data_IF_938433797102
#
_entry.id   IF_938433797102
#
_cell.length_a   1.000
_cell.length_b   1.000
_cell.length_c   1.000
_cell.angle_alpha   90.00
_cell.angle_beta   90.00
_cell.angle_gamma   90.00
#
_symmetry.space_group_name_H-M   'P 1'
#
loop_
_entity.id
_entity.type
_entity.pdbx_description
1 polymer ?
#
# COMPACT_ATOMS: atom_id res chain seq x y z
N UNK A 1 7.48 -17.67 17.68
CA UNK A 1 6.42 -17.49 18.95
C UNK A 1 6.25 -16.63 19.59
N UNK A 2 6.41 -15.08 19.09
CA UNK A 2 6.12 -14.11 19.33
C UNK A 2 4.68 -13.56 18.80
N UNK A 3 4.73 -14.04 17.97
CA UNK A 3 3.04 -13.44 16.94
C UNK A 3 2.01 -13.98 17.85
N UNK A 4 1.67 -15.03 18.43
CA UNK A 4 0.10 -15.44 19.13
C UNK A 4 -0.69 -14.07 20.09
N UNK A 5 0.19 -12.81 20.28
CA UNK A 5 -0.13 -11.44 21.48
C UNK A 5 -0.83 -11.11 20.05
N UNK A 6 -0.31 -10.81 18.21
CA UNK A 6 -1.01 -9.95 17.53
C UNK A 6 -2.17 -10.64 16.89
N UNK A 7 -2.98 -10.15 16.71
CA UNK A 7 -4.12 -10.47 15.67
C UNK A 7 -4.96 -9.16 14.97
N UNK A 8 -5.29 -9.66 13.94
CA UNK A 8 -6.29 -8.69 13.01
C UNK A 8 -6.95 -8.24 14.15
N UNK A 9 -8.14 -9.08 14.66
CA UNK A 9 -8.98 -7.90 15.73
C UNK A 9 -8.51 -6.92 16.52
N UNK A 10 -7.71 -7.48 17.05
CA UNK A 10 -6.93 -6.12 18.03
C UNK A 10 -6.47 -5.12 16.93
N UNK A 11 -5.48 -5.19 15.63
CA UNK A 11 -5.15 -3.82 14.88
C UNK A 11 -6.27 -3.70 14.63
N UNK A 12 -7.55 -3.63 14.13
CA UNK A 12 -8.54 -3.39 13.55
C UNK A 12 -9.58 -2.07 14.67
N UNK A 13 -9.98 -2.73 15.93
CA UNK A 13 -9.91 -2.82 16.62
C UNK A 13 -9.34 -0.97 17.39
N UNK A 14 -8.10 -1.32 17.51
CA UNK A 14 -7.29 -0.15 17.78
C UNK A 14 -7.50 1.12 16.75
N UNK A 15 -7.24 0.96 15.18
CA UNK A 15 -7.73 1.72 14.56
C UNK A 15 -8.60 2.25 14.43
N UNK A 16 -9.95 1.60 14.98
CA UNK A 16 -11.56 2.18 15.04
C UNK A 16 -11.35 2.89 16.21
N UNK A 17 -11.06 2.87 17.37
CA UNK A 17 -10.73 3.39 18.50
C UNK A 17 -10.47 4.93 18.51
N UNK A 18 -9.14 4.73 17.71
CA UNK A 18 -8.51 5.93 17.90
C UNK A 18 -8.77 6.72 16.58
N UNK A 19 -9.13 6.59 15.79
CA UNK A 19 -9.46 7.01 14.00
C UNK A 19 -8.54 6.80 13.27
N UNK A 20 -8.21 6.19 12.87
CA UNK A 20 -7.09 5.36 12.11
C UNK A 20 -8.26 5.16 10.68
N UNK A 21 -8.77 4.29 10.92
CA UNK A 21 -9.82 3.83 9.53
C UNK A 21 -11.02 3.51 10.18
N UNK A 22 -12.15 3.46 9.49
CA UNK A 22 -13.35 3.45 10.05
C UNK A 22 -13.96 2.78 8.99
N UNK A 23 -15.11 1.84 9.15
CA UNK A 23 -16.45 1.58 8.08
C UNK A 23 -16.94 2.36 7.35
N UNK A 24 -16.67 2.23 6.11
CA UNK A 24 -17.06 3.56 4.80
C UNK A 24 -18.76 3.47 5.01
N UNK A 25 -19.27 4.52 5.10
CA UNK A 25 -20.84 5.22 5.38
C UNK A 25 -21.69 3.98 6.25
N UNK A 26 -21.14 4.02 7.62
CA UNK A 26 -21.29 2.94 8.74
C UNK A 26 -22.84 3.43 9.33
N UNK A 27 -23.12 5.11 8.96
CA UNK A 27 -24.70 4.95 9.55
C UNK A 27 -25.72 4.71 8.91
N UNK A 28 -25.56 4.15 7.36
CA UNK A 28 -26.12 3.28 6.61
C UNK A 28 -25.79 1.87 6.64
N UNK A 29 -25.39 1.17 7.52
CA UNK A 29 -25.21 0.02 7.65
C UNK A 29 -23.73 -0.65 7.27
N UNK A 30 -22.98 0.78 6.15
CA UNK A 30 -21.85 0.51 5.72
C UNK A 30 -21.99 -0.37 4.13
N UNK A 31 -20.92 -0.30 3.53
CA UNK A 31 -20.75 -1.33 2.53
C UNK A 31 -19.61 -2.26 2.82
N UNK A 32 -20.02 -3.74 2.11
CA UNK A 32 -18.78 -4.92 2.60
C UNK A 32 -17.56 -4.25 2.49
N UNK A 33 -16.65 -4.03 3.07
CA UNK A 33 -15.43 -4.21 2.85
C UNK A 33 -14.90 -2.28 2.44
N UNK A 34 -15.99 -1.69 2.53
CA UNK A 34 -15.87 -0.47 2.41
C UNK A 34 -14.50 0.41 3.69
N UNK A 35 -13.80 0.95 3.40
CA UNK A 35 -13.08 1.39 4.35
C UNK A 35 -13.27 3.06 4.48
N UNK A 36 -13.20 4.02 5.28
CA UNK A 36 -12.64 5.43 5.48
C UNK A 36 -11.68 5.77 6.20
N UNK A 37 -10.57 6.35 6.08
CA UNK A 37 -9.22 7.13 6.64
C UNK A 37 -9.93 7.94 7.71
N UNK A 38 -9.90 8.12 8.78
CA UNK A 38 -9.90 8.90 9.96
C UNK A 38 -9.28 9.69 10.24
N UNK A 39 -8.52 10.71 10.89
CA UNK A 39 -8.37 12.15 10.82
C UNK A 39 -6.73 11.37 11.35
N UNK A 40 -6.47 10.67 11.94
CA UNK A 40 -4.87 9.99 12.04
C UNK A 40 -4.38 8.86 10.92
N UNK A 41 -5.80 8.37 10.47
CA UNK A 41 -4.95 7.60 9.28
C UNK A 41 -4.79 8.52 7.87
N UNK A 42 -5.72 9.30 7.38
CA UNK A 42 -5.29 10.31 6.42
C UNK A 42 -3.72 10.84 6.83
N UNK A 43 -3.40 11.46 7.96
CA UNK A 43 -2.21 12.26 7.84
C UNK A 43 -1.11 10.60 8.16
N UNK A 44 -1.06 9.53 8.39
CA UNK A 44 -0.85 8.59 8.12
C UNK A 44 -0.37 7.96 6.86
N UNK A 45 -1.25 7.53 6.20
CA UNK A 45 -1.30 7.29 4.74
C UNK A 45 -0.92 8.36 3.61
N UNK A 46 -0.76 9.80 4.18
CA UNK A 46 -0.01 10.75 3.27
C UNK A 46 1.56 10.74 3.70
N UNK A 47 1.82 10.01 5.14
CA UNK A 47 3.18 9.99 5.32
C UNK A 47 3.84 9.17 4.64
N UNK A 48 2.86 7.75 4.34
CA UNK A 48 3.22 6.59 3.56
C UNK A 48 3.90 6.82 2.04
N UNK A 49 2.69 7.61 1.47
CA UNK A 49 2.64 8.28 0.16
C UNK A 49 3.91 9.07 -0.23
N UNK A 50 4.01 10.00 1.00
CA UNK A 50 5.05 11.04 1.04
C UNK A 50 6.73 10.50 1.34
N UNK A 51 6.46 9.74 2.04
CA UNK A 51 7.77 8.89 2.08
C UNK A 51 8.62 8.38 0.81
N UNK A 52 7.51 7.35 0.00
CA UNK A 52 7.82 6.81 -1.23
C UNK A 52 7.92 8.26 -2.13
N UNK A 53 6.96 8.81 -2.00
CA UNK A 53 7.55 9.85 -3.19
C UNK A 53 9.09 10.82 -3.36
N UNK A 54 9.05 10.76 -1.90
CA UNK A 54 10.47 11.43 -1.54
C UNK A 54 11.91 10.72 -2.09
N UNK A 55 11.45 9.12 -1.93
CA UNK A 55 13.01 8.53 -2.48
C UNK A 55 12.59 8.15 -3.82
N UNK A 56 11.58 7.66 -4.18
CA UNK A 56 11.50 7.33 -5.79
C UNK A 56 11.29 8.71 -6.64
N UNK A 57 10.47 9.87 -6.46
CA UNK A 57 10.91 10.78 -7.43
C UNK A 57 11.79 12.07 -6.99
N UNK A 58 11.47 12.44 -5.53
CA UNK A 58 12.21 13.20 -5.47
C UNK A 58 13.78 13.76 -4.97
N UNK A 59 14.23 12.47 -4.76
CA UNK A 59 15.52 11.81 -4.29
C UNK A 59 16.05 11.35 -5.79
N UNK A 60 15.54 11.24 -7.00
CA UNK A 60 15.77 10.40 -7.85
C UNK A 60 16.00 11.58 -9.05
N UNK A 61 17.39 11.34 -9.83
CA UNK A 61 17.53 11.69 -11.09
C UNK A 61 17.46 10.97 -11.98
N UNK A 62 16.54 10.01 -11.91
CA UNK A 62 16.04 9.38 -12.91
C UNK A 62 14.82 9.67 -13.34
N UNK A 63 13.78 9.60 -12.26
CA UNK A 63 11.93 9.55 -12.13
C UNK A 63 11.77 10.74 -12.25
N UNK A 64 10.05 10.90 -13.02
CA UNK A 64 9.53 12.04 -12.85
C UNK A 64 7.75 11.61 -12.17
N UNK A 65 7.50 12.56 -11.83
CA UNK A 65 5.98 12.13 -11.47
C UNK A 65 5.17 12.58 -12.59
N UNK A 66 3.83 11.68 -12.60
CA UNK A 66 2.72 11.76 -12.96
C UNK A 66 1.40 11.66 -12.72
N UNK A 67 0.58 12.39 -12.98
CA UNK A 67 -1.02 12.18 -12.60
C UNK A 67 -2.04 12.12 -13.39
N UNK A 68 -2.49 10.65 -14.01
CA UNK A 68 -3.14 10.86 -15.02
C UNK A 68 -4.63 10.44 -14.76
N UNK A 69 -5.58 10.86 -15.57
CA UNK A 69 -7.18 10.91 -15.15
C UNK A 69 -7.29 9.49 -14.86
N UNK A 70 -8.58 9.43 -14.59
CA UNK A 70 -8.91 7.93 -13.90
C UNK A 70 -9.99 7.35 -14.92
N UNK A 71 -10.22 8.16 -15.70
CA UNK A 71 -11.40 7.90 -16.92
C UNK A 71 -10.62 8.24 -17.82
N UNK A 72 -10.42 6.80 -18.72
CA UNK A 72 -9.50 7.10 -19.49
C UNK A 72 -10.25 6.48 -20.95
N UNK A 73 -9.74 6.45 -22.54
CA UNK A 73 -10.18 6.15 -23.67
C UNK A 73 -10.09 4.66 -23.42
N UNK A 74 -11.59 4.02 -23.67
CA UNK A 74 -11.74 2.57 -23.12
C UNK A 74 -10.65 1.93 -24.33
N UNK A 75 -10.60 2.44 -25.53
CA UNK A 75 -9.51 1.81 -26.06
C UNK A 75 -7.96 1.70 -25.52
N UNK A 76 -7.81 2.02 -24.47
CA UNK A 76 -6.41 1.77 -23.47
C UNK A 76 -6.77 0.58 -23.03
N UNK A 77 -8.00 0.43 -22.57
CA UNK A 77 -8.10 -1.24 -21.75
C UNK A 77 -8.15 -2.07 -23.02
N UNK A 78 -8.84 -1.72 -23.94
CA UNK A 78 -8.98 -3.10 -24.57
C UNK A 78 -7.20 -3.43 -25.26
N UNK A 79 -6.31 -2.35 -25.63
CA UNK A 79 -5.02 -2.51 -25.84
C UNK A 79 -4.30 -3.55 -25.27
N UNK A 80 -4.65 -2.66 -23.54
CA UNK A 80 -3.61 -3.47 -23.03
C UNK A 80 -4.35 -4.90 -22.61
N UNK A 81 -5.55 -5.43 -22.87
CA UNK A 81 -6.24 -6.91 -23.03
C UNK A 81 -7.01 -6.92 -21.86
N UNK A 82 -7.21 -5.99 -20.68
CA UNK A 82 -8.04 -5.62 -19.68
C UNK A 82 -9.31 -5.85 -19.64
N UNK A 83 -10.36 -5.30 -20.65
CA UNK A 83 -11.60 -5.64 -21.01
C UNK A 83 -11.37 -7.32 -21.53
N UNK A 84 -10.67 -7.78 -22.10
CA UNK A 84 -10.94 -9.20 -23.08
C UNK A 84 -10.36 -9.91 -21.89
N UNK A 85 -9.59 -9.72 -20.66
CA UNK A 85 -8.77 -10.89 -20.25
C UNK A 85 -8.70 -10.45 -18.85
N UNK A 86 -8.94 -9.73 -18.07
CA UNK A 86 -8.86 -9.41 -16.96
C UNK A 86 -9.91 -9.39 -15.69
N UNK A 87 -9.86 -11.09 -15.62
CA UNK A 87 -11.07 -11.89 -14.83
C UNK A 87 -10.57 -12.76 -13.85
N UNK A 88 -11.53 -13.08 -12.93
CA UNK A 88 -11.42 -13.96 -11.99
C UNK A 88 -12.46 -15.73 -12.67
N UNK A 89 -11.90 -16.85 -12.17
CA UNK A 89 -12.76 -17.79 -12.42
C UNK A 89 -14.15 -17.89 -11.18
N UNK A 90 -14.71 -17.26 -11.66
CA UNK A 90 -16.39 -18.21 -10.61
C UNK A 90 -17.15 -18.89 -10.55
N UNK A 91 -17.30 -19.74 -9.41
CA UNK A 91 -18.21 -20.71 -9.30
C UNK A 91 -19.52 -20.26 -8.27
N UNK A 92 -20.39 -20.55 -7.94
CA UNK A 92 -21.26 -20.41 -7.12
C UNK A 92 -21.47 -21.57 -6.40
N UNK A 93 -21.58 -21.50 -4.58
CA UNK A 93 -22.08 -22.97 -3.96
C UNK A 93 -23.64 -23.22 -4.38
N UNK A 94 -23.89 -24.74 -5.16
CA UNK A 94 -25.47 -24.69 -5.12
C UNK A 94 -26.49 -24.77 -4.01
N UNK A 95 -25.38 -25.19 -2.82
CA UNK A 95 -26.60 -24.68 -1.54
C UNK A 95 -26.25 -23.93 -1.04
N UNK A 96 -25.53 -22.82 -0.26
CA UNK A 96 -25.53 -21.80 0.36
C UNK A 96 -25.65 -20.36 -0.45
N UNK A 97 -25.29 -20.63 -1.89
CA UNK A 97 -25.44 -19.87 -2.97
C UNK A 97 -23.97 -18.83 -2.38
N UNK A 98 -23.36 -18.82 -1.63
CA UNK A 98 -22.06 -18.11 -1.89
C UNK A 98 -21.39 -18.58 -2.64
N UNK A 99 -20.05 -17.00 -3.21
CA UNK A 99 -19.49 -16.99 -4.44
C UNK A 99 -17.79 -17.07 -4.06
N UNK A 100 -18.00 -18.05 -4.63
CA UNK A 100 -16.17 -18.63 -4.62
C UNK A 100 -15.02 -18.21 -5.84
N UNK A 101 -14.06 -17.54 -5.72
CA UNK A 101 -13.14 -17.78 -6.77
C UNK A 101 -12.35 -19.79 -6.84
N UNK A 102 -12.55 -19.80 -7.94
CA UNK A 102 -12.13 -21.19 -8.28
C UNK A 102 -10.95 -21.61 -7.68
N UNK A 103 -9.59 -20.48 -8.51
CA UNK A 103 -8.60 -20.77 -7.74
C UNK A 103 -8.30 -21.00 -6.74
N UNK A 104 -8.62 -20.14 -5.90
CA UNK A 104 -8.66 -19.43 -4.35
C UNK A 104 -8.89 -20.96 -3.21
N UNK A 105 -10.27 -21.43 -4.40
CA UNK A 105 -10.33 -22.80 -3.63
C UNK A 105 -9.59 -23.86 -3.55
N UNK A 106 -8.50 -23.76 -4.60
CA UNK A 106 -7.43 -24.84 -4.83
C UNK A 106 -6.21 -24.79 -4.31
N UNK A 107 -5.59 -23.13 -4.44
CA UNK A 107 -5.00 -23.34 -3.71
C UNK A 107 -4.68 -23.18 -2.03
N UNK A 108 -5.96 -22.86 -1.55
CA UNK A 108 -6.45 -23.23 0.17
C UNK A 108 -6.35 -24.46 0.08
N UNK A 109 -6.98 -25.45 -0.61
CA UNK A 109 -6.91 -26.48 -0.63
C UNK A 109 -5.55 -27.27 -0.39
N UNK A 110 -4.42 -26.96 -1.47
CA UNK A 110 -3.16 -26.87 -1.65
C UNK A 110 -2.25 -26.71 -0.31
N UNK A 111 -2.56 -25.49 -0.31
CA UNK A 111 -1.64 -25.01 1.15
C UNK A 111 -2.05 -25.96 2.87
N UNK A 112 -3.17 -26.30 2.61
CA UNK A 112 -3.52 -27.55 3.79
C UNK A 112 -3.27 -28.73 3.57
N UNK A 113 -2.85 -28.77 2.38
CA UNK A 113 -2.47 -30.48 2.29
C UNK A 113 -0.96 -30.58 2.23
N UNK A 114 -0.76 -29.32 2.15
CA UNK A 114 0.81 -29.43 2.00
C UNK A 114 1.33 -29.70 0.55
N UNK A 115 0.09 -29.66 -0.80
CA UNK A 115 0.93 -29.76 -2.23
C UNK A 115 1.37 -28.63 -3.11
N UNK A 116 1.68 -28.76 -4.21
CA UNK A 116 1.71 -27.86 -5.09
C UNK A 116 1.20 -27.53 -6.24
N UNK A 117 0.02 -27.56 -6.19
CA UNK A 117 -1.46 -27.35 -6.70
C UNK A 117 -1.17 -25.73 -7.46
N UNK A 118 -0.97 -25.42 -8.46
CA UNK A 118 -1.00 -23.63 -9.21
C UNK A 118 -1.59 -23.72 -9.74
N UNK A 119 -3.07 -23.31 -9.59
CA UNK A 119 -4.46 -23.45 -10.84
C UNK A 119 -4.13 -21.71 -11.72
N UNK A 120 -2.76 -21.11 -12.01
CA UNK A 120 -2.72 -19.91 -12.38
C UNK A 120 -2.82 -20.35 -14.03
N UNK A 121 -2.04 -21.43 -14.31
CA UNK A 121 -2.06 -21.68 -16.20
C UNK A 121 -3.83 -23.12 -16.15
N UNK A 122 -4.16 -23.32 -15.39
CA UNK A 122 -5.39 -24.23 -15.34
C UNK A 122 -6.47 -23.42 -16.10
N UNK A 123 -7.23 -24.72 -16.97
CA UNK A 123 -8.19 -24.22 -17.55
C UNK A 123 -9.47 -23.98 -16.55
N UNK A 124 -10.50 -23.76 -16.63
CA UNK A 124 -12.22 -23.88 -16.00
C UNK A 124 -12.06 -25.39 -15.75
N UNK A 125 -12.31 -26.02 -17.13
CA UNK A 125 -12.36 -27.22 -17.15
C UNK A 125 -11.47 -28.55 -16.04
N UNK A 126 -10.17 -28.18 -16.14
CA UNK A 126 -8.95 -28.12 -15.08
C UNK A 126 -9.60 -28.27 -13.22
N UNK A 127 -9.96 -27.03 -13.66
CA UNK A 127 -9.93 -26.05 -12.15
C UNK A 127 -11.35 -26.80 -11.47
N UNK A 128 -12.22 -26.90 -12.49
CA UNK A 128 -13.95 -28.08 -11.93
C UNK A 128 -13.17 -29.45 -11.80
N UNK A 129 -12.81 -29.62 -12.39
CA UNK A 129 -12.42 -31.75 -12.04
C UNK A 129 -11.50 -31.73 -10.94
N UNK A 130 -10.73 -30.89 -10.50
CA UNK A 130 -9.50 -30.89 -9.67
C UNK A 130 -10.29 -30.83 -8.35
N UNK A 131 -11.59 -29.76 -7.98
CA UNK A 131 -12.63 -29.34 -7.46
C UNK A 131 -12.87 -30.35 -7.05
N UNK A 132 -13.70 -31.28 -7.93
CA UNK A 132 -14.68 -32.41 -8.01
C UNK A 132 -13.52 -33.68 -7.55
N UNK A 133 -12.82 -33.91 -7.59
CA UNK A 133 -11.67 -35.10 -7.29
C UNK A 133 -11.02 -35.17 -6.19
N UNK A 134 -10.64 -33.99 -5.71
CA UNK A 134 -10.45 -33.81 -4.80
C UNK A 134 -11.67 -33.49 -3.51
N UNK A 135 -12.77 -33.20 -3.84
CA UNK A 135 -13.71 -32.97 -2.62
C UNK A 135 -13.77 -31.67 -1.80
N UNK A 136 -13.19 -30.55 -2.94
CA UNK A 136 -13.02 -29.29 -1.78
C UNK A 136 -14.21 -28.86 -1.74
N UNK A 137 -14.59 -28.83 -0.60
CA UNK A 137 -15.88 -28.18 0.44
C UNK A 137 -16.07 -26.67 0.18
N UNK A 138 -17.01 -25.94 0.17
CA UNK A 138 -17.12 -25.11 0.54
C UNK A 138 -17.14 -24.24 1.41
N UNK A 139 -16.14 -23.43 1.50
CA UNK A 139 -15.54 -22.80 2.75
C UNK A 139 -16.64 -22.16 3.82
N UNK A 140 -18.11 -21.86 3.12
CA UNK A 140 -19.61 -21.57 4.26
C UNK A 140 -19.93 -22.31 4.78
N UNK A 141 -20.32 -23.36 4.13
CA UNK A 141 -21.03 -24.47 4.45
C UNK A 141 -20.85 -26.06 4.59
N UNK A 142 -19.60 -26.06 4.09
CA UNK A 142 -19.01 -27.24 3.86
C UNK A 142 -19.51 -28.57 2.51
N UNK A 143 -20.58 -27.54 1.86
CA UNK A 143 -21.27 -28.36 0.45
C UNK A 143 -20.51 -28.61 -0.63
N UNK A 144 -20.25 -29.91 -1.14
CA UNK A 144 -19.66 -29.44 -2.61
C UNK A 144 -20.24 -29.69 -3.82
N UNK A 145 -21.12 -29.26 -3.90
CA UNK A 145 -21.48 -28.95 -5.16
C UNK A 145 -21.24 -27.70 -5.72
N UNK A 146 -20.80 -27.11 -6.98
CA UNK A 146 -20.63 -25.66 -7.20
C UNK A 146 -21.55 -25.79 -8.80
N UNK A 147 -21.75 -24.65 -8.88
CA UNK A 147 -22.08 -23.97 -10.28
C UNK A 147 -20.87 -24.40 -11.56
N UNK A 148 -21.18 -24.55 -12.65
CA UNK A 148 -19.77 -23.99 -13.70
C UNK A 148 -19.24 -22.96 -13.62
N UNK A 149 -17.62 -22.74 -13.34
CA UNK A 149 -16.83 -21.56 -13.71
C UNK A 149 -17.37 -20.85 -14.25
N UNK A 150 -17.11 -19.02 -14.05
CA UNK A 150 -17.91 -18.71 -15.09
C UNK A 150 -16.78 -16.93 -14.91
N UNK A 151 -16.06 -17.08 -16.45
CA UNK A 151 -15.66 -14.99 -15.66
C UNK A 151 -16.51 -14.53 -15.59
N UNK A 152 -15.20 -13.60 -14.60
CA UNK A 152 -16.21 -12.63 -14.12
C UNK A 152 -14.91 -11.41 -14.53
N UNK A 153 -14.85 -10.28 -15.23
CA UNK A 153 -14.23 -8.76 -15.50
C UNK A 153 -14.37 -8.02 -14.09
N UNK A 154 -13.05 -8.15 -13.34
CA UNK A 154 -13.15 -6.89 -12.57
C UNK A 154 -12.95 -5.70 -12.93
N UNK A 155 -13.15 -4.89 -14.08
CA UNK A 155 -13.30 -3.62 -14.57
C UNK A 155 -14.64 -3.23 -14.14
N UNK A 156 -14.57 -2.16 -13.16
CA UNK A 156 -16.38 -1.56 -13.07
C UNK A 156 -16.67 -0.75 -14.16
N UNK A 157 -17.73 -0.83 -14.76
CA UNK A 157 -18.23 -0.21 -16.07
C UNK A 157 -18.90 1.41 -15.64
N UNK A 158 -19.08 2.38 -15.94
CA UNK A 158 -19.65 3.46 -16.16
C UNK A 158 -20.12 4.02 -17.29
N UNK A 159 -20.91 5.11 -17.55
CA UNK A 159 -21.27 6.01 -18.85
C UNK A 159 -20.98 7.18 -18.59
N UNK A 160 -20.61 8.02 -19.52
CA UNK A 160 -20.07 9.15 -20.13
C UNK A 160 -21.06 9.77 -20.56
N UNK A 161 -22.14 10.89 -20.57
CA UNK A 161 -23.05 11.24 -21.58
C UNK A 161 -24.23 10.71 -20.63
N UNK A 162 -25.01 11.43 -21.84
CA UNK A 162 -26.64 11.27 -21.26
C UNK A 162 -27.27 9.90 -21.63
N UNK A 163 -26.83 9.19 -21.72
CA UNK A 163 -27.32 7.56 -22.46
C UNK A 163 -26.34 6.29 -21.92
N UNK A 164 -26.99 5.51 -21.41
CA UNK A 164 -26.87 4.47 -21.21
C UNK A 164 -26.50 3.38 -22.39
N UNK A 165 -25.50 3.30 -23.20
CA UNK A 165 -24.86 2.30 -24.23
C UNK A 165 -23.91 1.88 -24.39
N UNK A 166 -23.38 1.44 -24.86
CA UNK A 166 -22.16 1.00 -25.75
C UNK A 166 -21.02 1.71 -26.38
N UNK A 167 -21.43 2.84 -26.75
CA UNK A 167 -20.87 3.58 -27.07
C UNK A 167 -20.49 4.88 -26.07
N UNK A 168 -21.39 5.05 -24.73
CA UNK A 168 -20.87 5.66 -23.96
C UNK A 168 -20.45 5.31 -22.41
N UNK A 169 -19.66 3.66 -23.34
CA UNK A 169 -19.31 2.79 -21.85
C UNK A 169 -17.92 3.44 -21.60
N UNK A 170 -17.61 3.70 -20.43
CA UNK A 170 -15.99 3.92 -20.28
C UNK A 170 -15.35 2.86 -18.66
N UNK A 171 -14.59 2.77 -18.10
CA UNK A 171 -14.33 1.75 -17.06
C UNK A 171 -13.46 2.82 -16.19
N UNK A 172 -13.55 2.53 -14.75
CA UNK A 172 -12.97 2.94 -13.74
C UNK A 172 -11.40 2.34 -13.61
N UNK A 173 -10.00 2.96 -13.32
CA UNK A 173 -9.46 2.03 -14.11
C UNK A 173 -8.47 1.41 -13.05
N UNK A 174 -8.44 -0.18 -13.37
CA UNK A 174 -8.19 -1.39 -12.49
C UNK A 174 -6.53 -1.09 -11.61
N UNK A 175 -5.74 0.04 -12.44
CA UNK A 175 -4.58 0.03 -12.49
C UNK A 175 -3.99 1.34 -12.50
N UNK A 176 -2.62 1.53 -12.21
CA UNK A 176 -2.37 3.04 -13.15
C UNK A 176 -1.77 3.09 -13.65
N UNK A 177 -0.88 1.99 -14.09
CA UNK A 177 0.28 1.44 -15.27
C UNK A 177 0.20 2.04 -16.35
N UNK A 178 -1.06 1.97 -17.03
CA UNK A 178 -1.66 2.41 -18.26
C UNK A 178 -1.83 3.70 -18.50
N UNK A 179 -2.02 4.71 -17.76
CA UNK A 179 -1.65 5.53 -17.66
C UNK A 179 -0.37 6.55 -17.78
N UNK A 180 0.44 5.65 -17.78
CA UNK A 180 1.92 5.82 -17.35
C UNK A 180 2.14 5.73 -19.33
N UNK A 181 1.69 4.23 -19.30
CA UNK A 181 2.31 3.84 -20.92
C UNK A 181 1.66 5.04 -21.86
N UNK A 182 0.20 5.19 -22.20
CA UNK A 182 -0.55 6.24 -23.22
C UNK A 182 0.29 7.16 -22.94
N UNK A 183 1.36 7.87 -21.76
CA UNK A 183 1.64 9.59 -21.68
C UNK A 183 3.00 9.28 -22.16
N UNK A 184 4.34 8.04 -22.09
CA UNK A 184 5.01 8.04 -22.21
C UNK A 184 5.51 8.80 -23.28
N UNK A 185 5.36 8.89 -24.64
CA UNK A 185 5.86 9.65 -25.46
C UNK A 185 5.80 11.24 -25.19
N UNK A 186 4.74 11.40 -24.26
CA UNK A 186 5.01 13.00 -24.11
C UNK A 186 5.62 13.28 -23.03
N UNK A 187 5.39 12.44 -22.43
CA UNK A 187 6.34 12.62 -20.89
C UNK A 187 7.77 12.52 -21.72
N UNK A 188 8.68 11.72 -21.91
CA UNK A 188 9.81 11.85 -22.61
C UNK A 188 10.12 13.14 -23.40
N UNK A 189 9.30 13.53 -24.24
CA UNK A 189 8.98 14.68 -25.09
C UNK A 189 9.46 15.85 -24.07
N UNK A 190 8.31 16.27 -23.48
CA UNK A 190 8.21 17.13 -22.47
C UNK A 190 9.29 17.71 -20.97
N UNK A 191 10.17 16.73 -20.81
CA UNK A 191 11.48 16.20 -19.66
C UNK A 191 12.39 16.56 -20.35
N UNK A 192 12.61 15.40 -21.83
CA UNK A 192 13.98 15.28 -22.22
C UNK A 192 14.61 14.36 -21.74
N UNK A 193 14.32 13.61 -20.95
CA UNK A 193 14.88 12.28 -20.11
C UNK A 193 15.19 11.38 -21.54
N UNK A 194 16.63 11.33 -20.62
CA UNK A 194 17.16 10.11 -21.76
C UNK A 194 17.19 8.91 -20.89
N UNK A 195 16.87 7.74 -21.64
CA UNK A 195 17.01 6.25 -20.95
C UNK A 195 18.25 6.26 -20.11
N UNK A 196 18.12 5.72 -18.62
CA UNK A 196 16.90 4.71 -18.43
C UNK A 196 16.19 6.09 -17.51
N UNK A 197 15.26 6.14 -17.79
CA UNK A 197 14.07 7.43 -16.80
C UNK A 197 12.38 6.56 -16.44
N UNK A 198 12.18 6.42 -15.35
CA UNK A 198 10.86 6.83 -14.87
C UNK A 198 9.99 7.37 -14.28
N UNK A 199 8.54 7.02 -14.62
CA UNK A 199 7.59 7.48 -14.56
C UNK A 199 6.56 7.15 -13.29
N UNK A 200 6.75 7.76 -12.15
CA UNK A 200 5.87 7.85 -11.19
C UNK A 200 4.60 8.21 -11.37
N UNK A 201 3.50 7.47 -10.46
CA UNK A 201 2.08 7.66 -10.18
C UNK A 201 2.04 7.35 -8.76
N UNK A 202 0.88 8.03 -7.93
CA UNK A 202 0.31 7.70 -7.24
C UNK A 202 -1.18 7.96 -7.20
N UNK A 203 -2.33 7.14 -7.18
CA UNK A 203 -3.40 7.32 -7.43
C UNK A 203 -4.60 5.87 -7.20
N UNK A 204 -5.66 6.68 -7.25
CA UNK A 204 -6.54 5.48 -7.19
C UNK A 204 -6.81 4.65 -8.42
N UNK A 205 -7.44 3.41 -7.96
CA UNK A 205 -7.65 2.05 -8.43
C UNK A 205 -8.88 1.22 -8.34
N UNK A 206 -9.24 0.39 -9.39
CA UNK A 206 -10.69 0.06 -8.79
C UNK A 206 -11.16 -1.28 -9.53
N UNK A 207 -11.10 -2.24 -8.25
CA UNK A 207 -11.13 -3.73 -9.11
C UNK A 207 -12.80 -4.17 -8.04
N UNK A 208 -13.70 -4.92 -9.19
CA UNK A 208 -14.84 -5.60 -8.37
C UNK A 208 -14.36 -6.67 -7.96
N UNK A 209 -14.33 -6.66 -6.90
CA UNK A 209 -13.46 -7.84 -6.04
C UNK A 209 -14.54 -8.55 -5.68
N UNK A 210 -14.58 -9.77 -5.55
CA UNK A 210 -15.54 -10.57 -5.93
C UNK A 210 -15.61 -11.30 -3.90
N UNK A 211 -14.02 -11.23 -3.21
CA UNK A 211 -14.16 -11.34 -2.13
C UNK A 211 -13.25 -10.48 -1.40
N UNK A 212 -13.93 -9.60 -1.48
CA UNK A 212 -13.17 -8.41 -0.82
C UNK A 212 -12.47 -8.91 0.99
N UNK A 213 -11.53 -8.87 1.55
CA UNK A 213 -11.59 -9.09 2.52
C UNK A 213 -10.25 -8.75 3.46
N UNK A 214 -9.83 -9.18 4.71
CA UNK A 214 -8.64 -8.74 5.46
C UNK A 214 -8.65 -7.19 6.03
N UNK A 215 -9.82 -6.65 6.10
CA UNK A 215 -9.99 -5.21 6.54
C UNK A 215 -9.21 -4.28 5.35
N UNK A 216 -8.51 -3.32 5.25
CA UNK A 216 -7.67 -2.29 3.71
C UNK A 216 -6.59 -3.57 3.16
N UNK A 217 -6.68 -4.58 3.24
CA UNK A 217 -5.90 -5.77 2.78
C UNK A 217 -6.19 -5.79 1.23
N UNK A 218 -7.44 -5.86 0.62
CA UNK A 218 -8.10 -6.55 -0.04
C UNK A 218 -9.67 -5.63 -0.41
N UNK A 219 -9.51 -4.17 -0.87
CA UNK A 219 -10.87 -3.71 -1.06
C UNK A 219 -11.15 -3.18 -2.81
N UNK A 220 -12.11 -2.70 -3.04
CA UNK A 220 -13.04 -2.62 -4.24
C UNK A 220 -12.13 -1.60 -4.74
N UNK A 221 -11.79 -0.27 -3.76
CA UNK A 221 -11.10 0.99 -4.26
C UNK A 221 -9.90 0.99 -3.57
N UNK A 222 -8.78 1.32 -3.92
CA UNK A 222 -7.52 1.23 -3.56
C UNK A 222 -7.00 2.38 -3.99
N UNK A 223 -5.56 2.65 -3.63
CA UNK A 223 -4.80 3.39 -4.42
C UNK A 223 -3.28 2.70 -4.51
N UNK A 224 -2.87 3.12 -5.50
CA UNK A 224 -1.44 2.28 -5.72
C UNK A 224 -0.18 3.73 -5.82
N UNK A 225 1.04 3.02 -5.87
CA UNK A 225 2.15 3.42 -5.96
C UNK A 225 2.80 2.83 -6.56
N UNK A 226 2.97 3.58 -8.14
CA UNK A 226 3.48 2.71 -9.08
C UNK A 226 4.70 3.26 -9.83
N UNK A 227 5.50 3.13 -10.23
CA UNK A 227 6.76 3.34 -11.25
C UNK A 227 7.03 2.75 -12.40
N UNK A 228 6.77 3.13 -13.47
CA UNK A 228 7.60 2.48 -15.00
C UNK A 228 8.81 3.06 -15.08
N UNK A 229 9.62 2.11 -14.59
CA UNK A 229 11.23 2.54 -15.23
C UNK A 229 11.56 1.93 -16.46
N UNK A 230 11.85 2.84 -17.55
CA UNK A 230 12.13 2.51 -18.65
C UNK A 230 13.33 2.48 -18.97
N UNK A 231 14.03 1.39 -19.94
CA UNK A 231 15.39 1.19 -19.69
C UNK A 231 15.84 0.76 -21.32
N UNK A 232 17.13 0.63 -21.91
CA UNK A 232 17.17 -0.31 -22.92
C UNK A 232 17.35 -1.83 -22.59
N UNK A 233 16.45 -2.53 -23.92
CA UNK A 233 16.81 -3.81 -23.98
C UNK A 233 17.85 -4.50 -23.72
N UNK A 234 17.93 -5.67 -22.62
CA UNK A 234 19.33 -6.23 -22.30
C UNK A 234 19.94 -5.93 -21.39
N UNK A 235 19.58 -4.16 -21.27
CA UNK A 235 20.11 -3.82 -19.36
C UNK A 235 18.77 -4.09 -18.24
N UNK A 236 17.77 -4.44 -18.51
CA UNK A 236 16.07 -4.68 -17.61
C UNK A 236 16.82 -5.29 -16.80
N UNK A 237 17.14 -6.69 -16.70
CA UNK A 237 17.72 -8.02 -15.22
C UNK A 237 18.89 -6.82 -14.41
N UNK A 238 19.66 -6.07 -14.51
CA UNK A 238 20.36 -5.22 -13.44
C UNK A 238 19.60 -4.34 -13.21
N UNK A 239 18.84 -3.33 -13.97
CA UNK A 239 17.41 -2.58 -13.14
C UNK A 239 16.21 -3.02 -12.50
N UNK A 240 16.37 -4.85 -12.47
CA UNK A 240 15.24 -5.75 -12.37
C UNK A 240 15.94 -5.27 -10.53
N UNK A 241 16.85 -6.43 -10.35
CA UNK A 241 17.75 -6.52 -9.34
C UNK A 241 18.12 -4.92 -8.88
N UNK A 242 18.37 -3.85 -9.09
CA UNK A 242 18.43 -2.56 -8.82
C UNK A 242 17.19 -2.12 -8.03
N UNK A 243 15.90 -2.30 -8.28
CA UNK A 243 14.63 -1.92 -7.94
C UNK A 243 14.33 -3.45 -7.23
N UNK A 244 13.92 -3.87 -7.30
CA UNK A 244 14.18 -5.27 -5.82
C UNK A 244 14.86 -4.65 -4.84
N UNK A 245 16.19 -4.57 -4.71
CA UNK A 245 17.01 -4.08 -3.92
C UNK A 245 16.50 -2.71 -3.11
N UNK A 246 16.25 -1.88 -3.73
CA UNK A 246 15.63 -0.45 -3.87
C UNK A 246 14.40 -0.41 -2.66
N UNK A 247 13.27 -1.17 -3.26
CA UNK A 247 12.02 -1.69 -2.68
C UNK A 247 12.57 -2.14 -1.22
N UNK A 248 13.11 -3.37 -0.95
CA UNK A 248 13.51 -3.97 0.18
C UNK A 248 14.10 -2.78 1.14
N UNK A 249 15.06 -2.37 0.72
CA UNK A 249 15.83 -1.25 1.92
C UNK A 249 15.43 0.18 1.84
N UNK A 250 13.83 0.71 1.43
CA UNK A 250 12.54 1.53 1.29
C UNK A 250 11.60 0.46 2.90
N UNK A 251 11.68 -0.19 2.81
CA UNK A 251 10.93 -1.12 3.86
C UNK A 251 11.77 -1.07 5.26
N UNK A 252 12.62 -1.46 4.86
CA UNK A 252 13.54 -1.84 6.04
C UNK A 252 13.68 -0.19 7.05
N UNK A 253 14.33 0.81 6.13
CA UNK A 253 14.39 2.13 6.28
C UNK A 253 13.63 3.20 6.85
N UNK A 254 12.12 2.27 6.48
CA UNK A 254 11.05 2.80 7.49
C UNK A 254 10.35 1.79 8.78
N UNK A 255 11.42 0.99 8.65
CA UNK A 255 11.47 0.11 10.37
C UNK A 255 10.20 -1.27 10.29
N UNK A 256 10.35 -1.70 8.96
CA UNK A 256 9.62 -2.69 8.74
C UNK A 256 10.56 -4.01 9.18
N UNK A 257 10.14 -4.94 9.92
CA UNK A 257 11.00 -5.88 10.44
C UNK A 257 11.40 -6.92 9.51
N UNK A 258 12.52 -7.25 8.93
CA UNK A 258 13.45 -8.54 8.44
C UNK A 258 12.62 -9.47 8.61
N UNK A 259 12.69 -10.02 9.66
CA UNK A 259 11.57 -11.34 9.99
C UNK A 259 10.18 -11.45 9.29
N UNK A 260 9.80 -10.29 9.18
CA UNK A 260 8.31 -10.24 8.43
C UNK A 260 8.06 -10.53 7.19
N UNK A 261 9.36 -10.16 6.40
CA UNK A 261 9.21 -10.38 5.04
C UNK A 261 9.75 -11.63 4.40
N UNK A 262 9.53 -11.32 3.43
CA UNK A 262 9.96 -12.68 2.58
C UNK A 262 9.78 -12.07 0.49
N UNK A 263 11.01 -12.04 -0.29
CA UNK A 263 10.87 -12.06 -1.59
C UNK A 263 10.65 -13.48 -2.02
N UNK A 264 9.91 -13.64 -2.86
CA UNK A 264 9.40 -14.54 -4.10
C UNK A 264 9.34 -14.48 -5.02
N UNK A 265 10.63 -15.11 -5.75
CA UNK A 265 10.73 -14.60 -7.34
C UNK A 265 9.62 -16.10 -7.78
N UNK A 266 9.08 -15.31 -8.98
CA UNK A 266 8.09 -16.46 -9.65
C UNK A 266 8.73 -17.23 -10.20
N UNK A 267 8.26 -18.88 -10.09
CA UNK A 267 9.20 -19.67 -11.12
C UNK A 267 8.50 -19.11 -12.56
N UNK A 268 9.48 -19.89 -13.92
CA UNK A 268 9.19 -19.85 -14.68
C UNK A 268 7.74 -19.89 -15.65
N UNK A 269 6.62 -21.17 -14.76
CA UNK A 269 5.20 -21.25 -15.08
C UNK A 269 4.34 -20.47 -14.69
N UNK A 270 4.85 -19.86 -13.53
CA UNK A 270 4.35 -18.81 -12.60
C UNK A 270 3.94 -16.92 -13.51
N UNK A 271 4.93 -17.11 -13.97
CA UNK A 271 4.93 -15.40 -14.96
C UNK A 271 3.95 -15.70 -15.90
N UNK A 272 3.43 -14.04 -15.84
CA UNK A 272 2.75 -13.50 -16.74
C UNK A 272 3.61 -13.45 -17.71
N UNK A 273 2.09 -13.75 -19.32
CA UNK A 273 2.78 -13.61 -20.75
C UNK A 273 3.81 -12.56 -20.83
N UNK A 274 3.04 -11.64 -20.26
CA UNK A 274 4.25 -9.90 -20.27
C UNK A 274 5.59 -9.84 -19.67
N UNK A 275 5.76 -10.88 -18.40
CA UNK A 275 6.89 -10.41 -17.74
C UNK A 275 7.95 -11.75 -17.35
N UNK A 276 9.18 -11.11 -18.05
CA UNK A 276 10.77 -12.18 -18.18
C UNK A 276 10.91 -12.24 -16.47
N UNK A 277 10.71 -11.08 -15.66
CA UNK A 277 11.11 -11.66 -14.02
C UNK A 277 9.73 -10.90 -13.27
N UNK A 278 9.71 -12.07 -12.31
CA UNK A 278 8.68 -10.60 -11.29
C UNK A 278 9.32 -11.43 -9.86
N UNK A 279 9.04 -10.76 -8.88
CA UNK A 279 9.70 -10.98 -7.29
C UNK A 279 8.17 -10.38 -6.88
N UNK A 280 7.56 -11.14 -5.42
CA UNK A 280 6.69 -10.79 -4.84
C UNK A 280 7.31 -10.27 -3.64
N UNK A 281 7.04 -8.91 -2.86
CA UNK A 281 7.53 -8.46 -1.57
C UNK A 281 5.99 -9.33 -0.76
N UNK A 282 6.50 -10.03 0.08
CA UNK A 282 5.41 -10.40 0.97
C UNK A 282 5.26 -10.54 2.68
N UNK A 283 4.38 -10.02 3.42
CA UNK A 283 4.47 -9.45 4.33
C UNK A 283 3.47 -10.62 5.67
N UNK A 284 4.31 -10.98 6.54
CA UNK A 284 3.67 -11.96 7.31
C UNK A 284 2.39 -11.17 7.98
N UNK A 285 1.47 -11.02 7.82
CA UNK A 285 0.17 -11.02 8.38
C UNK A 285 -0.50 -11.53 9.72
N UNK A 286 -1.27 -11.28 10.20
CA UNK A 286 -2.12 -12.28 11.37
C UNK A 286 -2.26 -12.91 10.58
N UNK A 287 -3.04 -12.83 9.19
CA UNK A 287 -4.04 -13.98 8.49
C UNK A 287 -2.93 -14.65 7.57
N UNK A 288 -1.23 -14.72 7.98
CA UNK A 288 -0.66 -15.39 6.76
C UNK A 288 -0.13 -14.84 6.28
N UNK A 289 1.00 -15.44 5.35
CA UNK A 289 1.54 -14.25 4.25
C UNK A 289 0.99 -13.74 3.08
N UNK A 290 1.33 -12.74 2.80
CA UNK A 290 0.37 -11.55 1.86
C UNK A 290 1.10 -10.99 1.22
N UNK A 291 0.81 -10.79 -0.25
CA UNK A 291 1.79 -9.70 -1.25
C UNK A 291 1.77 -8.41 -0.90
N UNK A 292 2.49 -7.79 -0.77
CA UNK A 292 2.68 -6.29 -0.39
C UNK A 292 3.20 -5.49 -1.51
N UNK A 293 3.93 -6.04 -2.28
CA UNK A 293 4.44 -5.38 -3.43
C UNK A 293 4.82 -6.60 -4.53
N UNK A 294 5.00 -5.68 -5.87
CA UNK A 294 5.26 -6.68 -6.79
C UNK A 294 6.54 -5.70 -7.93
N UNK A 295 7.44 -6.43 -8.65
CA UNK A 295 8.62 -5.72 -9.09
C UNK A 295 8.93 -6.77 -9.92
N UNK A 296 8.10 -5.85 -11.67
CA UNK A 296 8.43 -7.24 -12.44
C UNK A 296 8.72 -6.36 -13.48
N UNK A 297 9.61 -7.24 -14.59
CA UNK A 297 10.02 -6.72 -15.68
C UNK A 297 9.24 -7.68 -16.51
N UNK A 298 8.37 -6.31 -17.62
CA UNK A 298 7.43 -6.12 -17.98
C UNK A 298 7.88 -6.19 -19.43
N UNK A 299 9.05 -6.19 -19.77
CA UNK A 299 9.92 -6.17 -21.04
C UNK A 299 9.15 -4.61 -22.00
N UNK A 300 9.47 -4.75 -23.37
CA UNK A 300 8.52 -3.91 -24.50
C UNK A 300 6.50 -4.43 -24.27
N UNK A 301 6.51 -4.96 -23.50
CA UNK A 301 4.69 -5.53 -23.95
C UNK A 301 3.90 -4.38 -24.04
N UNK A 302 3.79 -3.90 -23.06
CA UNK A 302 2.98 -2.64 -22.52
C UNK A 302 3.10 -1.54 -23.88
N UNK A 303 4.15 -1.13 -24.11
CA UNK A 303 4.14 -0.15 -24.91
C UNK A 303 3.92 -0.34 -26.59
N UNK A 304 4.32 -1.91 -27.07
CA UNK A 304 4.20 -2.52 -28.01
C UNK A 304 2.65 -2.68 -28.21
N UNK A 305 1.87 -3.06 -26.95
CA UNK A 305 0.72 -3.46 -27.10
C UNK A 305 -0.42 -2.12 -27.92
N UNK A 306 0.25 -0.38 -27.29
CA UNK A 306 -0.30 0.74 -27.36
C UNK A 306 0.12 1.15 -28.43
N UNK A 307 1.47 0.22 -29.24
CA UNK A 307 2.14 1.35 -30.72
C UNK A 307 1.23 0.45 -31.46
N UNK A 308 0.88 -0.76 -31.31
CA UNK A 308 0.20 -2.12 -32.14
C UNK A 308 -1.28 -1.15 -32.29
N UNK A 309 -2.07 -1.04 -31.38
CA UNK A 309 -3.46 -0.98 -31.19
C UNK A 309 -3.58 0.53 -31.89
N UNK A 310 -3.17 1.34 -31.32
CA UNK A 310 -3.17 2.96 -31.80
C UNK A 310 -2.52 3.44 -33.23
N UNK A 311 -1.68 2.71 -33.75
CA UNK A 311 -0.70 3.26 -34.74
C UNK A 311 -0.15 4.24 -35.03
N UNK A 312 0.42 4.78 -33.28
CA UNK A 312 1.20 5.48 -32.90
C UNK A 312 2.62 5.19 -32.59
N UNK A 313 3.74 5.63 -32.89
CA UNK A 313 4.97 5.34 -32.79
C UNK A 313 5.61 6.01 -30.76
N UNK A 314 5.62 4.43 -30.35
CA UNK A 314 6.06 4.09 -29.20
C UNK A 314 7.46 4.47 -28.54
N UNK A 315 8.30 4.14 -30.02
CA UNK A 315 9.61 3.68 -29.96
C UNK A 315 10.43 5.26 -28.79
N UNK A 316 11.79 4.99 -28.47
CA UNK A 316 12.77 5.92 -28.06
C UNK A 316 13.87 6.00 -29.13
N UNK A 317 14.07 7.18 -29.15
CA UNK A 317 15.44 7.31 -30.16
C UNK A 317 16.27 7.98 -29.38
N UNK A 318 17.11 6.75 -29.28
CA UNK A 318 18.89 6.72 -29.04
C UNK A 318 19.96 7.25 -29.60
N UNK A 319 20.12 8.34 -28.86
CA UNK A 319 21.14 9.54 -29.85
C UNK A 319 22.69 9.23 -29.75
N UNK A 320 22.89 7.74 -28.91
CA UNK A 320 24.42 7.88 -28.87
C UNK A 320 24.87 6.49 -29.73
N UNK A 321 23.27 5.69 -30.08
CA UNK A 321 23.62 4.52 -31.48
C UNK A 321 22.43 4.63 -32.62
N UNK A 322 21.79 5.99 -32.56
CA UNK A 322 21.44 6.70 -33.53
C UNK A 322 20.16 5.32 -34.36
N UNK A 323 19.57 4.94 -32.77
CA UNK A 323 18.79 3.81 -33.36
C UNK A 323 16.80 4.01 -32.39
N UNK A 324 16.58 3.76 -33.23
CA UNK A 324 14.92 3.38 -32.51
C UNK A 324 14.39 1.96 -32.23
N UNK A 325 13.53 2.26 -31.00
CA UNK A 325 13.24 0.76 -30.52
C UNK A 325 12.60 1.25 -28.80
N UNK A 326 11.91 0.49 -28.85
CA UNK A 326 10.41 -0.06 -27.59
C UNK A 326 11.18 -0.26 -26.80
N UNK A 327 11.50 1.07 -25.32
CA UNK A 327 12.25 0.60 -24.20
C UNK A 327 11.82 -0.87 -23.45
N UNK A 328 12.36 -1.06 -22.45
CA UNK A 328 12.15 -2.23 -21.84
C UNK A 328 11.51 -1.73 -20.37
N UNK A 329 10.44 -2.26 -19.66
CA UNK A 329 9.85 -1.69 -18.66
C UNK A 329 10.13 -2.09 -17.30
N UNK A 330 10.84 -1.78 -16.42
CA UNK A 330 10.41 -2.59 -14.72
C UNK A 330 9.66 -1.40 -13.89
N UNK A 331 8.87 -2.44 -13.42
CA UNK A 331 7.53 -2.49 -12.67
C UNK A 331 7.56 -2.18 -11.24
N UNK A 332 8.14 -1.42 -10.60
CA UNK A 332 7.44 -1.79 -8.75
C UNK A 332 6.47 -1.20 -8.93
N UNK A 333 5.65 -1.72 -8.25
CA UNK A 333 4.05 -1.64 -8.27
C UNK A 333 3.43 -2.22 -6.55
N UNK A 334 3.15 -0.83 -6.14
CA UNK A 334 2.79 -0.90 -4.52
C UNK A 334 1.05 -0.99 -4.34
N UNK A 335 0.77 -1.49 -3.53
CA UNK A 335 -0.69 -0.97 -2.90
C UNK A 335 -0.62 0.38 -1.59
N UNK A 336 -0.95 1.41 -1.95
CA UNK A 336 -0.36 2.37 -0.40
C UNK A 336 -1.73 1.65 0.57
N UNK A 337 -2.92 1.21 0.69
CA UNK A 337 -3.65 0.59 1.41
C UNK A 337 -3.15 -0.36 2.55
N UNK A 338 -2.22 -1.92 1.49
CA UNK A 338 -1.73 -2.96 1.90
C UNK A 338 -0.42 -2.49 2.49
N UNK A 339 0.59 -1.68 2.03
CA UNK A 339 1.83 -1.33 2.90
C UNK A 339 1.46 -0.37 4.54
N UNK A 340 0.17 0.48 3.66
CA UNK A 340 -0.21 1.42 5.50
C UNK A 340 -0.37 0.37 6.69
N UNK A 341 -1.18 -1.10 6.21
CA UNK A 341 -1.27 -1.96 6.41
C UNK A 341 -0.95 -2.53 7.52
N UNK A 342 0.34 -3.19 6.44
CA UNK A 342 1.73 -3.29 7.15
C UNK A 342 2.68 -3.13 8.18
N UNK A 343 2.82 -1.68 7.77
CA UNK A 343 3.27 -0.80 8.78
C UNK A 343 2.89 -0.75 9.68
N UNK A 344 1.20 -0.53 10.10
CA UNK A 344 0.23 -0.66 11.26
C UNK A 344 0.40 -2.19 12.02
N UNK A 345 0.21 -2.97 11.21
CA UNK A 345 0.25 -4.20 11.85
C UNK A 345 1.94 -4.90 12.43
N UNK A 346 2.86 -4.11 11.65
CA UNK A 346 4.53 -4.28 12.06
C UNK A 346 4.68 -3.43 13.47
N UNK A 347 4.13 -1.97 13.32
CA UNK A 347 4.30 -1.50 14.60
C UNK A 347 3.91 -1.60 16.02
N UNK A 348 2.04 -2.59 15.62
CA UNK A 348 1.48 -2.81 16.80
C UNK A 348 2.15 -3.69 17.94
N UNK A 349 2.13 -3.21 19.35
CA UNK A 349 2.76 -4.53 20.06
C UNK A 349 1.80 -4.13 21.97
N UNK A 350 1.81 -4.98 22.13
CA UNK A 350 1.22 -4.88 23.94
C UNK A 350 2.49 -5.08 24.65
N UNK A 351 2.60 -4.25 25.75
CA UNK A 351 4.03 -4.57 26.62
C UNK A 351 3.39 -4.24 27.93
N UNK A 352 4.23 -5.38 28.59
CA UNK A 352 3.89 -5.60 30.19
C UNK A 352 4.63 -4.87 30.62
N UNK A 353 4.28 -4.12 31.90
CA UNK A 353 5.24 -2.65 32.10
C UNK A 353 5.32 -3.72 34.07
N UNK A 354 6.16 -3.30 34.86
CA UNK A 354 6.95 -3.35 36.12
C UNK A 354 5.48 -3.03 36.99
N UNK A 355 4.42 -4.01 37.47
CA UNK A 355 3.14 -4.24 38.29
C UNK A 355 2.13 -4.90 37.44
N UNK A 356 2.55 -5.48 36.32
CA UNK A 356 1.35 -6.22 35.91
C UNK A 356 0.09 -5.16 34.62
N UNK A 357 0.89 -3.86 34.24
CA UNK A 357 -0.07 -3.06 33.52
C UNK A 357 0.28 -3.46 32.12
N UNK A 358 -0.55 -3.54 30.97
CA UNK A 358 0.26 -3.26 29.94
C UNK A 358 0.08 -2.31 28.91
N UNK A 359 0.50 -1.72 28.19
CA UNK A 359 1.12 -0.55 27.17
C UNK A 359 0.77 -0.84 25.85
N UNK A 360 -0.51 -0.52 25.27
CA UNK A 360 -0.23 -0.84 24.27
C UNK A 360 -0.18 0.58 23.27
N UNK A 361 1.29 -0.11 21.81
CA UNK A 361 1.67 1.09 21.72
C UNK A 361 2.01 0.56 20.01
N UNK A 362 2.37 1.95 19.24
CA UNK A 362 2.47 1.44 17.85
C UNK A 362 4.16 2.66 17.79
N UNK A 363 4.71 1.20 17.14
CA UNK A 363 6.11 1.59 16.99
C UNK A 363 6.87 2.11 15.88
N UNK A 364 5.77 3.12 15.53
CA UNK A 364 5.75 3.54 14.18
C UNK A 364 7.07 4.28 13.82
N UNK A 365 7.94 4.14 12.56
CA UNK A 365 9.23 4.74 12.44
C UNK A 365 8.59 6.60 12.35
N UNK A 366 9.31 7.55 12.88
CA UNK A 366 8.53 8.63 13.20
C UNK A 366 8.48 9.26 12.01
N UNK A 367 9.03 9.29 10.68
CA UNK A 367 8.69 9.54 9.48
C UNK A 367 7.21 9.47 9.52
N UNK A 368 6.67 8.11 9.30
CA UNK A 368 5.23 7.70 9.47
C UNK A 368 4.09 8.29 9.97
N UNK A 369 4.07 8.45 11.47
CA UNK A 369 3.81 8.30 12.39
C UNK A 369 2.71 9.69 12.26
N UNK A 370 1.04 9.78 12.49
CA UNK A 370 -0.14 10.75 12.26
C UNK A 370 0.65 12.20 12.70
N UNK A 371 0.92 12.16 14.34
CA UNK A 371 2.03 13.54 14.51
C UNK A 371 3.14 13.09 14.88
N UNK A 372 4.02 14.43 14.99
CA UNK A 372 5.97 13.99 15.10
C UNK A 372 6.05 14.20 16.31
N UNK A 373 5.16 14.84 16.88
CA UNK A 373 5.53 15.15 18.36
C UNK A 373 3.85 15.41 18.93
N UNK A 374 3.74 15.45 20.42
CA UNK A 374 2.96 15.78 21.32
C UNK A 374 3.15 17.22 22.31
N UNK A 375 2.78 18.10 22.48
CA UNK A 375 2.77 18.90 23.47
C UNK A 375 2.13 19.31 24.56
N UNK A 376 2.87 18.66 25.77
CA UNK A 376 1.76 17.88 27.21
C UNK A 376 2.21 18.86 28.23
N UNK A 377 1.20 20.39 28.44
CA UNK A 377 1.61 21.10 29.82
C UNK A 377 1.61 20.38 30.89
N UNK A 378 2.44 20.18 31.99
CA UNK A 378 1.89 19.61 33.10
C UNK A 378 1.39 19.73 33.69
N UNK A 379 0.87 21.25 34.10
CA UNK A 379 -0.43 21.48 34.61
C UNK A 379 -1.10 22.61 33.78
N UNK A 380 -2.19 22.33 34.10
CA UNK A 380 -3.69 23.25 33.27
C UNK A 380 -2.71 24.89 33.39
N UNK A 381 -2.20 25.32 34.29
CA UNK A 381 -1.51 26.62 34.50
C UNK A 381 -0.61 26.91 33.78
N UNK A 382 -0.11 25.71 33.00
CA UNK A 382 0.86 26.20 31.94
C UNK A 382 0.39 26.05 30.55
N UNK A 383 -1.23 25.50 30.60
CA UNK A 383 -1.29 25.58 29.17
C UNK A 383 -1.26 26.60 27.90
N UNK A 384 -1.43 28.22 28.60
CA UNK A 384 -1.27 29.45 27.17
C UNK A 384 0.39 28.56 27.09
N UNK A 385 1.55 28.84 27.88
CA UNK A 385 2.99 29.13 27.11
C UNK A 385 2.99 27.74 26.49
N UNK A 386 2.55 26.42 26.47
CA UNK A 386 2.65 25.29 26.17
C UNK A 386 1.95 25.59 24.75
N UNK A 387 0.83 26.05 24.43
CA UNK A 387 0.22 26.47 23.31
C UNK A 387 1.18 27.51 22.56
N UNK A 388 1.95 29.04 23.04
CA UNK A 388 2.45 29.03 22.50
C UNK A 388 4.13 28.32 21.46
N UNK A 389 3.99 26.91 22.29
CA UNK A 389 5.14 26.20 21.91
C UNK A 389 4.64 25.01 20.57
N UNK A 390 3.31 25.22 20.71
CA UNK A 390 2.82 24.00 20.14
C UNK A 390 2.52 24.53 18.67
N UNK A 391 2.09 26.13 18.59
CA UNK A 391 2.12 26.85 17.60
C UNK A 391 2.99 27.46 16.76
N UNK A 392 4.48 27.33 17.46
CA UNK A 392 5.77 27.21 17.05
C UNK A 392 5.90 25.97 16.04
N UNK A 393 6.20 24.54 16.68
CA UNK A 393 6.40 23.48 16.08
C UNK A 393 5.26 23.34 15.00
N UNK A 394 3.81 23.43 15.22
CA UNK A 394 2.69 22.86 14.00
C UNK A 394 2.98 23.99 12.60
N UNK A 395 3.86 24.97 12.56
CA UNK A 395 4.59 25.62 11.61
C UNK A 395 5.16 24.91 10.63
N UNK A 396 5.82 23.43 11.02
CA UNK A 396 6.84 22.62 10.46
C UNK A 396 5.95 21.42 10.28
N UNK A 397 5.54 20.85 11.64
CA UNK A 397 5.00 19.15 11.75
C UNK A 397 3.81 19.32 12.34
N UNK A 398 3.28 18.10 11.72
CA UNK A 398 1.40 17.81 12.58
C UNK A 398 2.22 17.26 13.97
N UNK A 399 1.76 18.51 14.85
CA UNK A 399 1.73 18.08 16.28
C UNK A 399 0.37 17.88 16.92
N UNK A 400 0.00 16.67 18.14
CA UNK A 400 -0.66 16.94 18.80
C UNK A 400 -0.63 17.83 20.18
N UNK A 401 -1.81 18.23 20.76
CA UNK A 401 -1.77 19.24 22.04
C UNK A 401 -2.76 18.08 22.90
N UNK A 402 -2.74 18.10 24.29
CA UNK A 402 -2.72 17.50 24.90
C UNK A 402 -3.01 17.90 26.61
N UNK A 403 -3.76 18.21 27.39
CA UNK A 403 -4.12 18.87 28.79
C UNK A 403 -4.81 18.11 29.80
N UNK A 404 -5.92 17.01 28.83
CA UNK A 404 -6.65 16.35 29.58
C UNK A 404 -6.00 15.39 30.42
N UNK A 405 -6.66 15.24 31.67
CA UNK A 405 -6.22 14.22 32.77
C UNK A 405 -4.35 14.19 32.92
N UNK A 406 -3.86 13.20 33.66
CA UNK A 406 -2.92 12.73 34.33
C UNK A 406 -1.67 12.95 33.30
N UNK A 407 -0.48 13.43 33.63
CA UNK A 407 0.34 13.47 32.14
C UNK A 407 0.49 11.66 31.58
N UNK A 408 0.68 10.69 33.19
CA UNK A 408 0.85 9.21 32.46
C UNK A 408 -0.23 9.15 31.40
N UNK A 409 -1.60 9.11 31.77
CA UNK A 409 -2.21 8.79 31.04
C UNK A 409 -2.71 9.53 29.90
N UNK A 410 -1.31 10.90 29.17
CA UNK A 410 -1.76 11.47 27.64
C UNK A 410 -0.35 10.57 27.42
N UNK A 411 0.43 10.56 28.08
CA UNK A 411 1.74 9.29 27.32
C UNK A 411 0.95 8.55 26.70
N UNK A 412 0.27 7.30 27.48
CA UNK A 412 -0.55 6.47 27.02
C UNK A 412 -1.18 6.20 25.53
N UNK A 413 -1.86 7.86 26.04
CA UNK A 413 -2.58 8.04 24.20
C UNK A 413 -1.69 8.00 23.24
N UNK A 414 -0.70 8.91 23.19
CA UNK A 414 0.32 9.32 22.49
C UNK A 414 1.04 7.80 21.80
N UNK A 415 1.18 6.96 23.28
CA UNK A 415 1.75 5.56 22.32
C UNK A 415 0.93 4.60 21.64
N UNK A 416 -0.16 5.11 22.06
CA UNK A 416 -0.94 4.33 21.19
C UNK A 416 -1.60 4.31 19.57
N UNK A 417 -0.93 6.08 19.68
CA UNK A 417 -1.13 6.33 17.90
C UNK A 417 -0.21 6.70 17.67
N UNK A 418 0.77 6.17 17.95
CA UNK A 418 2.35 5.86 18.04
C UNK A 418 3.08 7.00 17.61
N UNK A 419 2.70 8.74 18.12
CA UNK A 419 3.44 9.87 18.49
C UNK A 419 4.67 9.44 19.18
N UNK A 420 5.70 9.26 18.12
CA UNK A 420 7.03 9.34 18.64
C UNK A 420 8.00 10.02 19.98
N UNK A 421 7.27 11.23 19.75
CA UNK A 421 7.91 11.98 21.05
C UNK A 421 6.94 13.07 21.92
N UNK A 422 7.10 12.93 23.28
CA UNK A 422 6.04 13.92 23.95
C UNK A 422 6.85 15.13 24.56
N UNK A 423 6.57 16.00 24.32
CA UNK A 423 7.00 17.37 24.71
C UNK A 423 6.78 17.84 25.89
N UNK A 424 7.02 17.59 27.35
CA UNK A 424 6.23 18.05 28.54
C UNK A 424 7.12 19.32 28.85
N UNK A 425 6.04 20.64 28.96
CA UNK A 425 6.05 22.00 29.31
C UNK A 425 5.67 21.51 30.35
N UNK A 426 7.04 22.41 31.95
CA UNK A 426 6.89 22.20 33.20
C UNK A 426 7.25 23.69 33.91
N UNK A 427 6.89 23.33 35.19
CA UNK A 427 7.06 24.39 35.56
C UNK A 427 8.65 25.53 35.68
N UNK A 428 9.89 23.90 35.65
CA UNK A 428 11.02 24.38 35.71
C UNK A 428 11.37 25.34 33.95
N UNK A 429 10.32 25.15 33.03
CA UNK A 429 10.59 25.56 31.75
C UNK A 429 10.73 27.00 31.56
N UNK A 430 9.44 27.29 32.51
CA UNK A 430 9.49 28.86 32.56
C UNK A 430 10.85 29.37 33.03
N UNK A 431 11.84 28.88 34.07
CA UNK A 431 13.56 29.19 34.59
C UNK A 431 14.58 28.90 33.35
N UNK A 432 14.33 27.75 33.05
CA UNK A 432 15.80 27.39 32.47
C UNK A 432 15.52 27.48 30.57
N UNK A 433 14.42 27.78 29.96
CA UNK A 433 13.87 27.71 28.91
C UNK A 433 14.25 26.19 28.22
N UNK A 434 13.82 25.00 28.81
CA UNK A 434 14.26 23.87 28.45
C UNK A 434 12.78 22.89 28.84
N UNK A 435 12.56 21.85 27.81
CA UNK A 435 11.29 21.07 27.99
C UNK A 435 11.80 19.48 28.14
N UNK A 436 11.37 18.86 29.09
CA UNK A 436 11.38 17.57 28.69
C UNK A 436 10.56 16.53 27.67
N UNK A 437 11.60 16.19 26.78
CA UNK A 437 10.97 15.12 25.59
C UNK A 437 11.25 13.68 25.85
N UNK A 438 10.18 12.96 26.12
CA UNK A 438 10.13 11.18 25.82
C UNK A 438 10.04 10.99 25.00
N UNK A 439 10.64 10.02 24.43
CA UNK A 439 10.98 8.49 23.89
C UNK A 439 9.86 8.38 23.70
N UNK A 440 8.76 7.75 22.95
CA UNK A 440 7.62 6.30 22.92
C UNK A 440 8.32 5.39 23.19
N UNK A 441 9.54 5.03 22.66
CA UNK A 441 9.88 3.41 22.22
C UNK A 441 10.74 3.05 23.36
N UNK A 442 11.57 3.77 24.11
CA UNK A 442 12.56 3.84 25.21
C UNK A 442 12.09 3.88 26.71
N UNK A 443 10.76 4.77 26.25
CA UNK A 443 10.22 6.02 27.80
C UNK A 443 11.26 6.67 27.79
N UNK A 444 12.16 6.31 27.65
CA UNK A 444 13.53 7.41 28.18
C UNK A 444 13.00 8.93 28.64
N UNK A 445 13.83 10.06 29.07
CA UNK A 445 13.45 11.49 28.80
C UNK A 445 13.81 12.18 28.61
N UNK A 446 14.52 13.35 28.12
CA UNK A 446 15.72 14.29 28.26
C UNK A 446 15.24 15.49 28.27
N UNK A 447 16.16 16.24 28.68
CA UNK A 447 15.61 17.59 28.59
C UNK A 447 16.62 18.44 28.00
N UNK A 448 15.91 19.65 27.27
CA UNK A 448 16.88 20.29 25.81
C UNK A 448 16.22 21.55 25.82
N UNK A 449 16.97 22.42 25.60
CA UNK A 449 16.50 23.88 25.24
C UNK A 449 15.22 23.65 24.37
N UNK A 450 14.31 24.64 24.27
CA UNK A 450 12.69 25.04 23.54
C UNK A 450 13.25 25.26 21.83
N UNK A 451 14.56 26.04 21.97
CA UNK A 451 14.89 26.13 20.69
C UNK A 451 15.85 24.97 19.82
N UNK A 452 15.95 23.90 20.31
CA UNK A 452 16.37 22.65 19.80
C UNK A 452 15.41 22.14 19.49
N UNK A 453 14.10 21.82 19.81
CA UNK A 453 13.58 20.86 19.53
C UNK A 453 12.70 20.78 17.98
N UNK A 454 12.47 21.82 17.33
CA UNK A 454 12.65 21.71 16.06
C UNK A 454 13.40 20.52 15.02
N UNK A 455 15.02 21.22 15.49
CA UNK A 455 16.11 19.85 15.04
C UNK A 455 16.41 18.87 15.47
N UNK A 456 15.27 18.55 16.40
CA UNK A 456 15.87 17.07 17.78
C UNK A 456 14.82 16.68 16.68
N UNK A 457 13.61 17.14 16.76
CA UNK A 457 12.34 15.63 15.67
C UNK A 457 12.88 15.76 14.13
N UNK A 458 13.85 16.41 14.10
CA UNK A 458 13.91 16.89 12.18
C UNK A 458 15.09 15.98 11.87
N UNK A 459 15.95 15.54 12.93
CA UNK A 459 16.68 14.73 12.86
C UNK A 459 16.67 13.34 12.67
N UNK A 460 14.81 12.72 13.66
CA UNK A 460 14.82 11.64 13.76
C UNK A 460 13.99 11.21 12.83
N UNK A 461 13.48 12.20 11.78
CA UNK A 461 12.56 11.89 10.49
C UNK A 461 13.04 11.45 9.25
N UNK A 462 14.24 11.32 9.61
CA UNK A 462 15.23 11.08 8.11
C UNK A 462 15.10 9.46 8.32
N UNK A 463 15.11 8.85 7.02
CA UNK A 463 15.16 7.27 6.73
C UNK A 463 15.98 6.97 5.48
#
# INVERSE_FOLDING_TARGET
MENSKKTMEKVVALCKTRGFIFPGSEIYGGLANSWDYGPLGVEFKNNVKRAWWKKFVQESRYNVGLDSAIIMNPEAWVASGHVGGFSDPLMDCKQCKARHRADKLIEDYAFTNGTNDNPAAWTFEQMSDFIKEKGIACPTCGGHEFTDIKKFNLMFKTFVGVTEDSSSTVYLRPETAQGIFVNFPAVQRTTRKKLPFGVAQIGKSFRNEITPGNFTFRTREFEQMELEFFCKPGTDLEWFAYWKDFCHQWLLKLGMREENLRLRDHDPDELCFYSKATTDFEFLFPFGWGELWGVADRTDYDLGQHQNHSGKDMTYFDPETNEHYIPYVIEPSLGADRVALAFLVDAYDEEELEGGDVRTVLHLHPALAPFKAAVLPLSKKLSDKALELYDELAKEFPIDFDETGSIGKRYRREDEIGTPFCITYDFDTENDGCVTVRDRDTMQQVRIPMAEVKSYISEKLKF
#
